data_IF_846210637034
#
_entry.id   IF_846210637034
#
_cell.length_a   1.000
_cell.length_b   1.000
_cell.length_c   1.000
_cell.angle_alpha   90.00
_cell.angle_beta   90.00
_cell.angle_gamma   90.00
#
_symmetry.space_group_name_H-M   'P 1'
#
loop_
_entity.id
_entity.type
_entity.pdbx_description
1 polymer ?
#
# COMPACT_ATOMS: atom_id res chain seq x y z
N UNK A 1 -6.19 -5.08 -28.07
CA UNK A 1 -4.66 -4.39 -28.21
C UNK A 1 -4.64 -5.32 -26.71
N UNK A 2 -4.26 -6.49 -27.23
CA UNK A 2 -3.50 -7.71 -26.25
C UNK A 2 -2.50 -6.95 -24.94
N UNK A 3 -2.33 -6.73 -23.71
CA UNK A 3 -1.81 -5.73 -23.10
C UNK A 3 -0.54 -7.06 -23.01
N UNK A 4 0.49 -6.41 -23.75
CA UNK A 4 1.92 -7.58 -23.38
C UNK A 4 2.17 -7.94 -22.12
N UNK A 5 1.94 -8.73 -21.34
CA UNK A 5 2.30 -9.25 -19.99
C UNK A 5 3.97 -9.38 -19.95
N UNK A 6 4.10 -8.35 -19.26
CA UNK A 6 5.70 -7.99 -19.02
C UNK A 6 6.45 -10.02 -18.75
N UNK A 7 7.52 -10.03 -19.33
CA UNK A 7 8.46 -11.74 -19.59
C UNK A 7 8.58 -11.75 -18.45
N UNK A 8 8.97 -13.29 -17.80
CA UNK A 8 9.68 -13.35 -16.45
C UNK A 8 10.59 -12.76 -15.82
N UNK A 9 11.36 -12.43 -17.53
CA UNK A 9 12.39 -12.16 -17.05
C UNK A 9 12.77 -10.11 -16.74
N UNK A 10 11.73 -9.51 -17.10
CA UNK A 10 11.57 -8.42 -16.99
C UNK A 10 10.49 -8.06 -15.69
N UNK A 11 10.20 -9.34 -15.04
CA UNK A 11 9.30 -9.28 -13.75
C UNK A 11 10.99 -9.73 -12.98
N UNK A 12 11.88 -10.31 -12.91
CA UNK A 12 13.09 -10.96 -12.34
C UNK A 12 13.87 -9.37 -12.32
N UNK A 13 13.82 -8.34 -13.25
CA UNK A 13 14.89 -7.28 -13.65
C UNK A 13 14.59 -6.25 -12.60
N UNK A 14 13.03 -6.25 -11.86
CA UNK A 14 13.12 -5.05 -11.08
C UNK A 14 13.54 -4.78 -10.09
N UNK A 15 14.61 -3.88 -9.68
CA UNK A 15 15.79 -3.71 -8.97
C UNK A 15 15.36 -4.13 -7.60
N UNK A 16 15.61 -4.58 -6.62
CA UNK A 16 15.18 -5.35 -5.10
C UNK A 16 14.87 -3.71 -4.74
N UNK A 17 15.84 -3.18 -4.80
CA UNK A 17 16.16 -1.73 -4.25
C UNK A 17 14.79 -0.71 -4.12
N UNK A 18 14.11 -1.02 -6.03
CA UNK A 18 12.89 0.19 -6.38
C UNK A 18 11.52 -0.70 -5.40
N UNK A 19 11.34 -2.26 -5.57
CA UNK A 19 10.78 -3.22 -4.84
C UNK A 19 11.02 -2.82 -3.70
N UNK A 20 11.77 -2.61 -3.01
CA UNK A 20 11.50 -1.75 -1.27
C UNK A 20 11.15 -0.33 -1.10
N UNK A 21 11.94 0.00 -2.13
CA UNK A 21 10.70 1.54 -1.57
C UNK A 21 9.50 1.75 -2.02
N UNK A 22 8.61 0.79 -3.07
CA UNK A 22 7.55 0.89 -3.18
C UNK A 22 7.25 0.41 -1.82
N UNK A 23 7.55 -0.72 -0.98
CA UNK A 23 7.07 -1.48 0.07
C UNK A 23 7.30 -0.30 1.26
N UNK A 24 8.23 0.39 1.41
CA UNK A 24 8.69 1.35 2.27
C UNK A 24 7.60 2.63 2.04
N UNK A 25 7.11 3.21 0.85
CA UNK A 25 6.28 3.87 0.91
C UNK A 25 4.73 3.62 1.48
N UNK A 26 4.00 2.41 1.14
CA UNK A 26 3.20 1.97 1.35
C UNK A 26 3.42 1.63 2.80
N UNK A 27 4.25 1.08 3.60
CA UNK A 27 4.34 1.54 5.24
C UNK A 27 4.00 2.86 5.54
N UNK A 28 4.96 3.88 5.36
CA UNK A 28 5.29 5.71 5.67
C UNK A 28 3.85 6.23 5.22
N UNK A 29 3.12 5.68 4.35
CA UNK A 29 2.01 6.38 3.52
C UNK A 29 0.43 5.74 4.41
N UNK A 30 0.68 5.00 4.75
CA UNK A 30 -0.32 3.80 5.67
C UNK A 30 -0.21 4.05 7.03
N UNK A 31 0.77 4.24 7.21
CA UNK A 31 1.21 5.04 8.90
C UNK A 31 0.70 6.38 9.16
N UNK A 32 0.98 7.33 8.17
CA UNK A 32 0.97 9.02 8.23
C UNK A 32 -0.67 8.66 7.84
N UNK A 33 -1.12 8.73 6.75
CA UNK A 33 -2.66 8.37 6.52
C UNK A 33 -3.49 7.95 7.83
N UNK A 34 -3.19 7.00 8.13
CA UNK A 34 -3.96 6.56 9.59
C UNK A 34 -3.85 7.44 10.24
N UNK A 35 -2.32 8.01 11.56
CA UNK A 35 -2.36 8.98 12.41
C UNK A 35 -3.60 10.08 12.03
N UNK A 36 -2.57 10.53 10.74
CA UNK A 36 -3.53 11.83 10.50
C UNK A 36 -5.15 11.73 10.31
N UNK A 37 -5.89 10.83 10.17
CA UNK A 37 -7.39 10.50 9.84
C UNK A 37 -7.86 10.01 11.06
N UNK A 38 -6.93 9.06 12.18
CA UNK A 38 -7.41 9.67 13.42
C UNK A 38 -7.40 10.90 14.27
N UNK A 39 -6.40 12.31 14.19
CA UNK A 39 -6.08 13.47 14.67
C UNK A 39 -7.57 13.85 13.81
N UNK A 40 -8.02 13.90 12.72
CA UNK A 40 -8.53 14.84 12.18
C UNK A 40 -10.03 14.67 12.71
N UNK A 41 -10.12 13.04 13.30
CA UNK A 41 -11.39 12.69 13.71
C UNK A 41 -11.68 12.98 15.44
N UNK A 42 -10.67 13.91 15.79
CA UNK A 42 -10.46 13.70 17.46
C UNK A 42 -10.33 12.41 18.27
N UNK A 43 -9.70 11.37 17.52
CA UNK A 43 -9.41 9.98 18.23
C UNK A 43 -8.46 9.65 18.71
N UNK A 44 -7.99 9.44 19.76
CA UNK A 44 -6.45 9.07 20.27
C UNK A 44 -5.94 8.32 19.35
N UNK A 45 -4.72 8.21 19.23
CA UNK A 45 -3.75 7.60 18.26
C UNK A 45 -3.93 6.08 18.81
N UNK A 46 -4.68 5.11 17.78
CA UNK A 46 -4.47 3.60 18.18
C UNK A 46 -3.34 3.38 17.26
N UNK A 47 -2.22 2.69 18.00
CA UNK A 47 -1.26 2.19 17.31
C UNK A 47 -1.54 0.89 17.02
N UNK A 48 -2.68 0.22 17.26
CA UNK A 48 -3.23 -1.49 16.84
C UNK A 48 -3.45 -0.99 15.29
N UNK A 49 -4.28 0.34 15.18
CA UNK A 49 -5.15 0.44 13.91
C UNK A 49 -4.15 0.70 13.14
N UNK A 50 -2.95 1.83 13.43
CA UNK A 50 -1.96 1.69 12.73
C UNK A 50 -1.39 0.77 12.06
N UNK A 51 -1.23 -0.13 12.41
CA UNK A 51 -0.06 -1.31 12.54
C UNK A 51 -1.37 -2.27 11.44
N UNK A 52 -2.46 -2.18 11.87
CA UNK A 52 -3.51 -3.21 10.74
C UNK A 52 -3.90 -2.42 9.04
N UNK A 53 -3.28 -1.12 9.34
CA UNK A 53 -4.20 -0.33 8.49
C UNK A 53 -2.47 -0.79 7.10
N UNK A 54 -1.53 -0.67 7.61
CA UNK A 54 -0.01 -1.19 7.44
C UNK A 54 -0.06 -2.25 6.43
N UNK A 55 -0.48 -3.03 7.37
CA UNK A 55 -0.63 -4.64 6.73
C UNK A 55 -1.80 -4.82 5.80
N UNK A 56 -3.43 -4.16 5.79
CA UNK A 56 -4.44 -4.08 4.73
C UNK A 56 -3.42 -3.36 3.61
N UNK A 57 -2.93 -2.48 3.78
CA UNK A 57 -2.19 -1.66 2.76
C UNK A 57 -1.03 -2.62 1.93
N UNK A 58 -0.86 -3.45 2.58
CA UNK A 58 0.52 -4.44 1.83
C UNK A 58 0.11 -5.37 1.02
N UNK A 59 -1.67 -6.00 2.12
CA UNK A 59 -1.91 -6.96 1.05
C UNK A 59 -2.41 -6.41 0.34
N UNK A 60 -3.14 -5.18 -0.02
CA UNK A 60 -3.47 -4.31 -1.42
C UNK A 60 -2.96 -4.08 -2.11
N UNK A 61 -1.52 -3.56 -2.55
CA UNK A 61 -0.43 -3.35 -2.92
C UNK A 61 0.03 -4.88 -3.90
N UNK A 62 0.62 -5.47 -3.30
CA UNK A 62 0.94 -7.19 -3.75
C UNK A 62 -0.22 -7.57 -4.14
N UNK A 63 -1.41 -7.54 -4.35
CA UNK A 63 -2.42 -8.27 -4.82
C UNK A 63 -2.68 -7.36 -6.09
N UNK A 64 -2.74 -5.63 -6.23
CA UNK A 64 -2.77 -4.97 -7.40
C UNK A 64 -1.27 -5.35 -8.17
N UNK A 65 -0.25 -5.15 -7.70
CA UNK A 65 1.56 -5.73 -7.90
C UNK A 65 1.19 -6.68 -9.03
N UNK A 66 0.45 -7.98 -8.58
CA UNK A 66 0.90 -9.40 -9.03
C UNK A 66 -0.48 -9.31 -10.08
N UNK A 67 -1.41 -8.04 -10.11
CA UNK A 67 -2.29 -8.14 -11.17
C UNK A 67 -2.19 -7.23 -12.26
N UNK A 68 -1.79 -6.00 -11.96
CA UNK A 68 -1.35 -5.06 -12.89
C UNK A 68 0.24 -4.78 -13.76
N UNK A 69 0.93 -5.43 -12.65
CA UNK A 69 2.32 -5.11 -12.81
C UNK A 69 2.87 -3.58 -13.05
N UNK A 70 2.03 -2.46 -12.18
CA UNK A 70 1.90 -1.35 -12.10
C UNK A 70 2.14 -0.72 -10.80
N UNK A 71 3.62 -0.20 -10.85
CA UNK A 71 4.23 -0.16 -9.20
C UNK A 71 3.26 1.00 -8.80
N UNK A 72 3.27 2.30 -9.12
CA UNK A 72 2.81 3.75 -8.95
C UNK A 72 1.41 3.28 -8.62
N UNK A 73 0.63 2.42 -9.54
CA UNK A 73 -0.75 2.32 -9.32
C UNK A 73 -1.29 1.51 -7.91
N UNK A 74 -0.50 0.28 -8.00
CA UNK A 74 0.10 -0.30 -6.70
C UNK A 74 -0.29 0.59 -5.30
N UNK A 75 0.94 0.99 -4.87
CA UNK A 75 1.05 2.13 -4.09
C UNK A 75 0.29 2.88 -3.60
N UNK A 76 -0.70 2.90 -4.69
CA UNK A 76 -1.93 4.28 -4.56
C UNK A 76 -2.97 3.52 -4.10
N UNK A 77 -3.10 2.40 -4.40
CA UNK A 77 -4.17 1.28 -4.32
C UNK A 77 -3.99 0.63 -2.80
N UNK A 78 -2.50 0.35 -2.06
CA UNK A 78 -2.66 -0.02 -1.25
C UNK A 78 -2.39 1.01 0.05
N UNK A 79 -1.79 2.33 0.12
CA UNK A 79 -2.50 3.59 0.55
C UNK A 79 -3.71 3.65 1.00
N UNK A 80 -4.39 3.98 -0.05
CA UNK A 80 -6.12 3.93 -0.31
C UNK A 80 -6.88 2.79 0.65
N UNK A 81 -6.21 1.42 0.82
CA UNK A 81 -7.04 0.41 1.43
C UNK A 81 -6.75 0.31 3.08
N UNK A 82 -5.51 1.26 3.23
CA UNK A 82 -5.51 1.22 4.66
C UNK A 82 -5.90 2.56 5.06
N UNK A 83 -6.27 3.60 4.50
CA UNK A 83 -7.14 4.42 4.73
C UNK A 83 -8.15 4.34 5.39
N UNK A 84 -8.96 2.95 3.73
CA UNK A 84 -10.66 2.85 4.21
C UNK A 84 -10.56 2.21 4.93
N UNK A 85 -9.44 1.15 5.47
CA UNK A 85 -9.49 0.30 6.95
C UNK A 85 -9.38 1.16 8.21
N UNK A 86 -8.57 2.31 8.00
CA UNK A 86 -8.48 3.11 9.46
C UNK A 86 -9.95 3.95 9.41
N UNK A 87 -10.95 4.45 8.56
CA UNK A 87 -11.51 4.78 8.34
C UNK A 87 -12.90 3.83 8.86
N UNK A 88 -12.85 2.59 8.84
CA UNK A 88 -13.97 1.65 9.48
C UNK A 88 -13.62 0.91 10.54
N UNK A 89 -12.24 0.96 10.88
CA UNK A 89 -11.88 0.62 12.65
C UNK A 89 -11.65 1.99 13.80
N UNK A 90 -11.89 3.29 13.41
CA UNK A 90 -11.89 4.13 14.23
C UNK A 90 -13.91 4.46 14.25
#
# INVERSE_FOLDING_TARGET
MEKNMPSLQEIMNCSFFETFLYFACVAIFAHLSSYYYQTAMNIPFRKEVSIYSILVGFMIFTFMFLISWNFPGAVIAGVSGGIIFTHRAT
#
